data_IF_369172892524
#
_entry.id   IF_369172892524
#
_cell.length_a   1.000
_cell.length_b   1.000
_cell.length_c   1.000
_cell.angle_alpha   90.00
_cell.angle_beta   90.00
_cell.angle_gamma   90.00
#
_symmetry.space_group_name_H-M   'P 1'
#
loop_
_entity.id
_entity.type
_entity.pdbx_description
1 polymer ?
#
# COMPACT_ATOMS: atom_id res chain seq x y z
N UNK A 1 -12.97 -4.45 1.51
CA UNK A 1 -12.17 -3.96 0.13
C UNK A 1 -11.58 -2.68 0.84
N UNK A 2 -10.36 -2.36 1.54
CA UNK A 2 -9.40 -1.20 1.20
C UNK A 2 -9.18 -0.68 0.38
N UNK A 3 -9.71 -0.09 -0.66
CA UNK A 3 -9.33 0.42 -1.70
C UNK A 3 -8.51 2.02 -1.27
N UNK A 4 -7.18 1.93 -1.86
CA UNK A 4 -6.16 3.38 -1.60
C UNK A 4 -6.71 3.59 -2.85
N UNK A 5 -7.52 5.07 -2.86
CA UNK A 5 -7.31 6.10 -4.07
C UNK A 5 -6.36 6.86 -3.99
N UNK A 6 -5.66 7.09 -5.36
CA UNK A 6 -4.81 8.59 -5.46
C UNK A 6 -5.54 9.41 -6.36
N UNK A 7 -6.48 10.41 -5.80
CA UNK A 7 -7.40 11.13 -6.59
C UNK A 7 -6.51 12.55 -7.12
N UNK A 8 -5.08 11.94 -7.27
CA UNK A 8 -4.19 13.65 -8.18
C UNK A 8 -3.37 12.37 -9.45
N UNK A 9 -3.93 12.27 -10.36
CA UNK A 9 -2.85 12.25 -11.28
C UNK A 9 -2.16 13.60 -11.29
N UNK A 10 -1.37 14.06 -10.63
CA UNK A 10 0.16 15.26 -10.45
C UNK A 10 1.03 14.43 -9.98
N UNK A 11 1.97 14.76 -11.42
CA UNK A 11 3.44 14.63 -11.47
C UNK A 11 4.19 14.92 -10.06
N UNK A 12 4.38 13.78 -9.05
CA UNK A 12 5.48 14.21 -7.70
C UNK A 12 7.01 14.70 -8.14
N UNK A 13 6.88 15.95 -8.55
CA UNK A 13 8.41 16.48 -9.30
C UNK A 13 9.20 16.63 -7.78
N UNK A 14 9.03 16.93 -6.91
CA UNK A 14 8.54 17.28 -5.07
C UNK A 14 8.69 15.94 -4.49
N UNK A 15 8.83 14.74 -4.31
CA UNK A 15 9.07 13.88 -2.95
C UNK A 15 10.44 14.71 -2.41
N UNK A 16 10.91 15.59 -1.70
CA UNK A 16 11.93 15.45 -1.10
C UNK A 16 11.67 14.82 0.08
N UNK A 17 12.67 13.49 -0.09
CA UNK A 17 13.26 12.85 1.15
C UNK A 17 12.26 12.08 2.16
N UNK A 18 11.25 11.55 1.68
CA UNK A 18 11.18 10.55 2.38
C UNK A 18 12.57 9.25 3.04
N UNK A 19 12.53 9.49 3.88
CA UNK A 19 13.74 8.77 4.36
C UNK A 19 14.18 7.74 3.24
N UNK A 20 15.34 7.80 2.23
CA UNK A 20 15.46 6.59 1.65
C UNK A 20 15.42 5.34 2.09
N UNK A 21 14.33 4.63 2.24
CA UNK A 21 13.93 3.12 3.06
C UNK A 21 14.39 2.54 1.72
N UNK A 22 16.21 1.99 2.28
CA UNK A 22 16.56 0.97 1.61
C UNK A 22 16.02 -0.28 1.54
N UNK A 23 15.17 -0.48 2.32
CA UNK A 23 14.51 -1.90 1.95
C UNK A 23 13.26 -1.89 0.60
N UNK A 24 12.92 -0.85 0.72
CA UNK A 24 11.91 -0.59 -0.52
C UNK A 24 12.35 -0.02 -1.64
N UNK A 25 13.74 0.73 -1.80
CA UNK A 25 14.79 0.62 -2.85
C UNK A 25 15.13 -0.58 -3.36
N UNK A 26 15.51 -1.48 -2.35
CA UNK A 26 16.04 -2.99 -2.97
C UNK A 26 15.18 -3.88 -3.33
N UNK A 27 13.76 -3.88 -2.86
CA UNK A 27 12.58 -4.41 -3.00
C UNK A 27 12.37 -4.26 -4.47
N UNK A 28 12.17 -2.72 -4.69
CA UNK A 28 11.84 -2.52 -6.04
C UNK A 28 12.76 -2.81 -7.70
N UNK A 29 13.39 -3.17 -7.07
CA UNK A 29 14.81 -3.61 -8.03
C UNK A 29 14.35 -5.28 -8.63
N UNK A 30 13.42 -5.84 -7.40
CA UNK A 30 13.41 -7.09 -7.93
C UNK A 30 11.88 -6.89 -8.47
N UNK A 31 10.86 -6.24 -8.64
CA UNK A 31 9.59 -5.92 -9.34
C UNK A 31 9.98 -5.69 -10.98
N UNK A 32 9.74 -6.05 -11.58
CA UNK A 32 10.11 -6.01 -13.20
C UNK A 32 9.20 -4.64 -14.04
N UNK A 33 9.83 -4.08 -14.89
CA UNK A 33 8.80 -3.03 -15.30
C UNK A 33 8.94 -2.76 -16.53
N UNK A 34 7.50 -2.59 -16.88
CA UNK A 34 7.06 -2.47 -18.18
C UNK A 34 7.30 -1.19 -19.17
N UNK A 35 6.48 -0.14 -18.51
CA UNK A 35 6.95 1.34 -19.18
C UNK A 35 7.36 1.99 -17.53
N UNK A 36 7.73 3.37 -18.00
CA UNK A 36 8.81 4.42 -17.13
C UNK A 36 7.71 4.68 -16.35
N UNK A 37 6.35 4.59 -16.04
CA UNK A 37 5.90 4.84 -15.03
C UNK A 37 5.82 3.99 -13.90
N UNK A 38 6.12 2.82 -13.87
CA UNK A 38 6.15 1.81 -13.29
C UNK A 38 6.92 1.87 -11.75
N UNK A 39 7.87 2.31 -11.93
CA UNK A 39 9.00 2.66 -10.70
C UNK A 39 8.22 3.69 -9.69
N UNK A 40 7.63 4.70 -9.88
CA UNK A 40 7.15 5.27 -9.09
C UNK A 40 5.86 4.76 -8.59
N UNK A 41 5.22 4.63 -9.03
CA UNK A 41 3.36 3.13 -8.78
C UNK A 41 4.31 2.50 -8.04
N UNK A 42 4.79 1.69 -8.15
CA UNK A 42 5.67 0.45 -7.13
C UNK A 42 6.00 1.15 -6.09
N UNK A 43 7.05 1.97 -6.35
CA UNK A 43 7.39 2.94 -5.11
C UNK A 43 6.45 3.46 -4.15
N UNK A 44 5.14 3.98 -4.56
CA UNK A 44 4.11 4.30 -3.63
C UNK A 44 3.40 3.38 -3.29
N UNK A 45 3.05 2.14 -3.84
CA UNK A 45 2.36 0.74 -3.58
C UNK A 45 2.83 0.25 -2.24
N UNK A 46 4.58 0.07 -2.47
CA UNK A 46 5.60 -0.33 -1.44
C UNK A 46 5.59 0.34 -0.05
N UNK A 47 5.32 1.77 -0.43
CA UNK A 47 5.12 2.60 0.96
C UNK A 47 3.86 2.56 1.66
N UNK A 48 3.21 3.11 0.82
CA UNK A 48 1.22 2.47 1.19
C UNK A 48 1.54 0.84 2.03
N UNK A 49 2.22 -0.10 1.39
CA UNK A 49 1.76 -1.28 2.29
C UNK A 49 2.78 -1.21 3.88
N UNK A 50 3.78 -0.50 3.59
CA UNK A 50 4.54 -0.29 5.07
C UNK A 50 3.89 0.59 5.98
N UNK A 51 3.51 1.66 5.44
CA UNK A 51 2.75 2.77 6.58
C UNK A 51 1.06 1.67 6.74
N UNK A 52 0.82 1.27 6.37
CA UNK A 52 -0.31 0.35 6.64
C UNK A 52 0.08 -0.72 7.41
N UNK A 53 1.02 -1.57 7.49
CA UNK A 53 1.72 -2.39 8.40
C UNK A 53 2.16 -2.03 9.88
N UNK A 54 2.70 -0.52 9.43
CA UNK A 54 2.92 0.02 10.49
C UNK A 54 1.44 0.07 11.59
N UNK A 55 1.22 0.86 11.02
CA UNK A 55 -0.63 1.30 11.55
C UNK A 55 -1.17 -0.26 11.99
N UNK A 56 -1.43 -1.30 11.17
CA UNK A 56 -1.77 -2.29 11.37
C UNK A 56 -1.55 -2.96 12.89
N UNK A 57 0.14 -2.67 12.84
CA UNK A 57 0.97 -3.43 14.14
C UNK A 57 0.26 -2.78 15.42
N UNK A 58 0.42 -1.15 15.13
CA UNK A 58 0.21 -0.01 16.24
C UNK A 58 -1.26 -0.44 17.00
N UNK A 59 -1.98 -0.62 15.98
CA UNK A 59 -3.60 -0.61 16.42
C UNK A 59 -4.08 -2.57 16.62
N UNK A 60 -3.13 -3.41 16.71
CA UNK A 60 -3.29 -4.75 16.65
C UNK A 60 -4.65 -5.36 15.76
N UNK A 61 -3.97 -4.62 14.53
CA UNK A 61 -5.03 -5.22 13.54
C UNK A 61 -4.62 -6.35 12.31
N UNK A 62 -5.02 -7.86 12.59
CA UNK A 62 -4.51 -8.57 12.02
C UNK A 62 -5.62 -8.55 10.50
N UNK A 63 -4.31 -8.66 9.46
CA UNK A 63 -4.42 -8.43 8.11
C UNK A 63 -3.87 -9.44 7.54
N UNK A 64 -4.43 -10.15 6.18
CA UNK A 64 -3.10 -11.16 5.23
C UNK A 64 -3.47 -10.14 4.03
N UNK A 65 -2.20 -10.66 2.75
CA UNK A 65 -2.15 -10.60 1.74
C UNK A 65 -3.08 -11.41 0.99
N UNK A 66 -4.15 -10.50 -0.03
CA UNK A 66 -5.27 -11.12 -0.62
C UNK A 66 -4.90 -11.68 -2.02
N UNK A 67 -5.53 -12.29 -2.44
CA UNK A 67 -6.20 -12.12 -3.94
C UNK A 67 -5.13 -11.88 -4.93
N UNK A 68 -5.23 -11.07 -6.31
CA UNK A 68 -4.02 -10.24 -6.55
C UNK A 68 -2.68 -10.58 -6.33
N UNK A 69 -2.46 -9.92 -5.29
CA UNK A 69 -1.25 -9.52 -4.58
C UNK A 69 -0.87 -10.38 -3.57
N UNK A 70 -1.65 -11.88 -3.51
CA UNK A 70 -1.10 -12.39 -3.10
C UNK A 70 -0.42 -14.15 -3.95
N UNK A 71 -1.33 -14.03 -5.24
CA UNK A 71 -0.90 -14.71 -6.77
C UNK A 71 0.67 -13.83 -7.08
N UNK A 72 0.49 -13.10 -7.14
CA UNK A 72 1.89 -12.09 -7.63
C UNK A 72 3.33 -12.27 -6.37
N UNK A 73 3.06 -12.61 -5.57
CA UNK A 73 3.79 -12.78 -4.14
C UNK A 73 4.28 -14.19 -4.26
N UNK A 74 3.72 -15.14 -4.19
CA UNK A 74 3.81 -16.53 -4.59
C UNK A 74 4.29 -16.89 -5.74
N UNK A 75 4.41 -15.68 -6.84
CA UNK A 75 4.82 -16.44 -8.38
C UNK A 75 6.41 -15.76 -8.74
N UNK A 76 6.47 -14.46 -7.57
CA UNK A 76 7.70 -13.42 -8.00
C UNK A 76 8.22 -13.24 -6.89
N UNK A 77 7.64 -13.49 -5.48
CA UNK A 77 8.37 -12.78 -4.44
C UNK A 77 8.07 -11.49 -4.17
N UNK A 78 7.15 -10.85 -4.71
CA UNK A 78 6.87 -9.40 -4.86
C UNK A 78 5.60 -9.06 -5.93
N UNK A 79 5.51 -7.67 -5.86
CA UNK A 79 4.23 -7.10 -6.79
C UNK A 79 4.66 -8.12 -7.92
N UNK A 80 2.93 -7.90 -8.75
CA UNK A 80 3.07 -7.74 -9.84
C UNK A 80 3.42 -6.76 -10.78
N UNK A 81 4.24 -6.47 -12.04
CA UNK A 81 4.59 -5.33 -12.88
C UNK A 81 3.17 -4.22 -13.23
N UNK A 82 2.16 -4.78 -13.41
CA UNK A 82 1.24 -4.04 -13.81
C UNK A 82 -0.12 -3.41 -12.15
N UNK A 83 0.48 -4.11 -11.05
CA UNK A 83 -0.21 -3.95 -10.01
C UNK A 83 -1.03 -2.50 -9.58
N UNK A 84 -1.93 -1.87 -9.80
CA UNK A 84 -2.51 -0.49 -9.26
C UNK A 84 -2.88 -0.48 -8.06
N UNK A 85 -2.71 -1.03 -7.23
CA UNK A 85 -3.34 -1.69 -5.93
C UNK A 85 -3.07 -3.10 -4.88
N UNK A 86 -2.77 -2.58 -3.83
CA UNK A 86 -2.60 -3.87 -2.90
C UNK A 86 -3.90 -4.29 -2.17
N UNK A 87 -3.96 -5.56 -2.14
CA UNK A 87 -5.44 -6.45 -2.08
C UNK A 87 -4.94 -7.13 -0.52
N UNK A 88 -5.79 -6.68 0.40
CA UNK A 88 -5.49 -7.22 2.04
C UNK A 88 -6.66 -7.56 2.12
N UNK A 89 -7.20 -8.71 2.96
CA UNK A 89 -7.98 -8.96 3.93
C UNK A 89 -7.89 -9.01 5.66
N UNK A 90 -8.68 -8.35 5.69
CA UNK A 90 -9.36 -7.50 7.10
C UNK A 90 -10.26 -8.40 7.66
N UNK A 91 -10.11 -9.13 9.34
CA UNK A 91 -10.94 -9.96 10.15
C UNK A 91 -12.55 -8.62 10.31
N UNK A 92 -13.79 -8.69 9.78
CA UNK A 92 -14.72 -8.00 9.78
C UNK A 92 -15.14 -7.45 11.49
N UNK A 93 -14.34 -8.49 12.58
CA UNK A 93 -14.17 -7.40 13.47
C UNK A 93 -13.78 -6.41 13.58
N UNK A 94 -12.68 -6.03 12.93
CA UNK A 94 -11.83 -4.76 13.08
C UNK A 94 -12.39 -3.70 12.41
N UNK A 95 -13.80 -4.30 11.21
CA UNK A 95 -14.38 -2.79 10.65
C UNK A 95 -14.75 -1.37 11.54
N UNK A 96 -15.14 -1.90 12.57
CA UNK A 96 -15.72 -0.71 13.48
C UNK A 96 -14.41 0.28 13.96
N UNK A 97 -13.33 -1.10 14.26
CA UNK A 97 -12.35 0.11 15.25
C UNK A 97 -11.83 0.59 14.04
N UNK A 98 -11.45 0.40 12.45
CA UNK A 98 -10.73 1.06 11.52
C UNK A 98 -11.58 2.27 10.76
N UNK A 99 -13.33 2.06 11.16
CA UNK A 99 -13.93 3.17 10.55
C UNK A 99 -13.74 4.28 12.08
N UNK A 100 -13.25 4.27 13.06
CA UNK A 100 -13.12 5.19 14.08
C UNK A 100 -11.62 5.56 13.84
N UNK A 101 -10.58 4.77 13.46
CA UNK A 101 -9.03 5.22 13.12
C UNK A 101 -9.06 5.71 11.61
N UNK A 102 -10.05 5.86 11.04
CA UNK A 102 -10.09 6.56 9.44
C UNK A 102 -10.07 7.77 9.82
N UNK A 103 -11.19 8.21 11.10
CA UNK A 103 -10.85 9.87 11.27
C UNK A 103 -9.65 10.24 11.88
N UNK A 104 -8.76 9.79 12.20
CA UNK A 104 -6.93 9.66 12.64
C UNK A 104 -6.82 10.26 11.29
N UNK A 105 -4.89 10.98 11.30
CA UNK A 105 -4.78 11.36 10.37
C UNK A 105 -3.73 10.25 10.34
N UNK A 106 -3.98 9.21 9.27
CA UNK A 106 -3.56 7.83 9.25
C UNK A 106 -1.51 8.20 8.72
N UNK A 107 -1.81 9.15 7.65
CA UNK A 107 -1.03 9.76 7.22
C UNK A 107 -0.56 11.17 6.75
N UNK A 108 0.35 11.73 6.78
CA UNK A 108 0.44 12.95 6.31
C UNK A 108 0.34 13.25 4.52
N UNK A 109 0.60 11.82 4.07
CA UNK A 109 0.82 11.69 2.66
C UNK A 109 -0.72 11.07 2.24
N UNK A 110 -1.16 9.79 2.73
CA UNK A 110 -1.94 9.03 2.31
C UNK A 110 -3.15 9.12 3.34
N UNK A 111 -4.40 8.62 2.51
CA UNK A 111 -5.56 8.89 3.02
C UNK A 111 -6.00 7.44 3.64
N UNK A 112 -6.29 6.61 4.50
CA UNK A 112 -7.52 5.50 4.78
C UNK A 112 -8.95 5.92 4.35
N UNK A 113 -9.48 5.19 3.49
CA UNK A 113 -10.90 4.94 3.09
C UNK A 113 -11.44 4.12 3.18
N UNK A 114 -12.48 3.80 4.14
CA UNK A 114 -13.09 2.39 4.32
C UNK A 114 -14.37 2.39 3.33
N UNK A 115 -14.94 1.62 2.96
CA UNK A 115 -16.24 1.63 2.37
C UNK A 115 -16.90 0.52 2.92
N UNK A 116 -18.15 0.30 3.44
CA UNK A 116 -19.15 -1.08 3.79
C UNK A 116 -19.15 -1.67 2.35
N UNK A 117 -19.27 -2.76 2.46
CA UNK A 117 -19.74 -3.73 1.44
C UNK A 117 -21.20 -3.81 1.47
#
# INVERSE_FOLDING_TARGET
MIIFYDDQCQFFSNITTIHKNIWIEQAIQQIPTCTQDDRPRQRALLYTLQQWTDFAQKYNIQYWIAYKTLVAYHQHHSLSPHDLDIELFIMAQHTAQLLQLSQLNFSSIYELKVHPQ
#
